data_IF_080345438472
#
_entry.id   IF_080345438472
#
_cell.length_a   1.000
_cell.length_b   1.000
_cell.length_c   1.000
_cell.angle_alpha   90.00
_cell.angle_beta   90.00
_cell.angle_gamma   90.00
#
_symmetry.space_group_name_H-M   'P 1'
#
loop_
_entity.id
_entity.type
_entity.pdbx_description
1 polymer ?
#
# COMPACT_ATOMS: atom_id res chain seq x y z
N UNK A 1 -10.66 8.27 -13.58
CA UNK A 1 -10.45 6.83 -12.73
C UNK A 1 -11.66 6.83 -11.90
N UNK A 2 -12.71 5.53 -11.87
CA UNK A 2 -13.89 5.53 -11.22
C UNK A 2 -13.48 5.84 -8.94
N UNK A 3 -14.62 6.87 -8.79
CA UNK A 3 -14.69 7.37 -7.79
C UNK A 3 -14.96 6.14 -6.52
N UNK A 4 -14.24 6.04 -5.85
CA UNK A 4 -14.56 4.54 -4.91
C UNK A 4 -14.58 5.12 -3.46
N UNK A 5 -15.77 5.52 -3.11
CA UNK A 5 -15.70 6.18 -1.93
C UNK A 5 -15.54 4.97 -1.11
N UNK A 6 -14.66 5.34 0.18
CA UNK A 6 -13.85 4.72 1.11
C UNK A 6 -14.54 5.09 2.26
N UNK A 7 -15.26 4.33 3.18
CA UNK A 7 -15.80 4.99 4.71
C UNK A 7 -14.36 4.24 5.36
N UNK A 8 -14.25 4.60 6.33
CA UNK A 8 -12.55 4.76 7.24
C UNK A 8 -13.50 5.08 8.87
N UNK A 9 -13.08 4.12 9.57
CA UNK A 9 -13.36 4.29 11.22
C UNK A 9 -12.39 5.46 11.20
N UNK A 10 -12.46 5.82 12.69
CA UNK A 10 -12.26 7.30 12.95
C UNK A 10 -11.10 6.99 13.75
N UNK A 11 -10.66 5.59 13.97
CA UNK A 11 -8.78 5.25 14.12
C UNK A 11 -8.11 5.01 13.16
N UNK A 12 -8.91 4.51 11.84
CA UNK A 12 -7.91 4.60 10.89
C UNK A 12 -7.74 6.04 9.90
N UNK A 13 -8.83 7.13 10.19
CA UNK A 13 -8.21 8.36 9.63
C UNK A 13 -7.02 8.66 10.73
N UNK A 14 -7.63 8.80 12.26
CA UNK A 14 -6.33 9.16 12.82
C UNK A 14 -4.75 8.69 12.29
N UNK A 15 -4.96 7.30 11.96
CA UNK A 15 -3.66 6.87 11.71
C UNK A 15 -3.23 7.36 10.42
N UNK A 16 -3.95 7.40 9.14
CA UNK A 16 -3.87 8.35 7.89
C UNK A 16 -3.19 9.97 8.04
N UNK A 17 -3.85 10.58 9.05
CA UNK A 17 -3.35 11.78 9.10
C UNK A 17 -2.04 11.63 9.70
N UNK A 18 -2.05 10.86 11.18
CA UNK A 18 -0.61 11.14 11.41
C UNK A 18 0.55 10.28 10.10
N UNK A 19 0.29 9.27 9.50
CA UNK A 19 0.67 9.20 8.08
C UNK A 19 1.29 10.13 7.12
N UNK A 20 0.26 11.04 6.95
CA UNK A 20 0.09 12.27 5.72
C UNK A 20 1.26 13.17 6.14
N UNK A 21 0.93 13.62 7.71
CA UNK A 21 2.23 14.69 8.14
C UNK A 21 3.72 13.49 8.12
N UNK A 22 3.67 12.41 8.52
CA UNK A 22 5.32 11.77 8.70
C UNK A 22 5.86 11.55 6.92
N UNK A 23 4.11 11.86 5.93
CA UNK A 23 5.55 11.78 4.48
C UNK A 23 5.20 12.58 3.63
N UNK A 24 4.49 13.88 4.56
CA UNK A 24 4.20 15.75 4.30
C UNK A 24 3.71 15.41 2.75
N UNK A 25 2.72 14.93 2.63
CA UNK A 25 1.46 14.40 1.71
C UNK A 25 0.24 15.70 2.14
N UNK A 26 0.02 16.23 0.75
CA UNK A 26 -1.00 17.57 1.09
C UNK A 26 -2.57 16.50 1.66
N UNK A 27 -2.91 15.38 1.58
CA UNK A 27 -3.93 15.36 1.09
C UNK A 27 -3.81 13.74 1.50
N UNK A 28 -5.12 13.19 2.38
CA UNK A 28 -5.18 11.88 2.34
C UNK A 28 -5.55 10.98 1.46
N UNK A 29 -6.29 11.50 0.47
CA UNK A 29 -6.84 10.58 -0.93
C UNK A 29 -5.34 10.36 -1.48
N UNK A 30 -4.09 11.06 -1.61
CA UNK A 30 -2.73 11.61 -1.84
C UNK A 30 -2.23 10.58 -1.14
N UNK A 31 -2.22 9.94 0.23
CA UNK A 31 -1.33 9.02 1.30
C UNK A 31 -1.87 8.18 0.84
N UNK A 32 -3.74 7.66 0.85
CA UNK A 32 -4.07 6.09 0.33
C UNK A 32 -3.37 5.87 -0.65
N UNK A 33 -3.49 7.01 -1.54
CA UNK A 33 -3.17 6.20 -2.62
C UNK A 33 -1.54 5.81 -2.61
N UNK A 34 -0.83 6.64 -2.05
CA UNK A 34 0.91 6.24 -2.03
C UNK A 34 1.08 4.95 -1.50
N UNK A 35 0.41 5.00 -0.29
CA UNK A 35 0.26 3.19 0.77
C UNK A 35 -0.28 2.51 -0.02
N UNK A 36 -1.57 2.56 -0.90
CA UNK A 36 -1.45 1.51 -1.28
C UNK A 36 -0.55 1.11 -2.19
N UNK A 37 -0.18 1.83 -3.43
CA UNK A 37 0.64 1.56 -4.39
C UNK A 37 2.13 0.98 -3.45
N UNK A 38 2.72 1.13 -2.61
CA UNK A 38 3.87 0.94 -1.94
C UNK A 38 3.40 -1.09 -1.53
N UNK A 39 2.27 -0.70 -0.81
CA UNK A 39 1.74 -2.60 -0.61
C UNK A 39 1.63 -3.31 -1.75
N UNK A 40 1.30 -2.82 -2.97
CA UNK A 40 1.27 -3.41 -4.13
C UNK A 40 2.41 -3.65 -4.82
N UNK A 41 3.31 -3.08 -4.20
CA UNK A 41 5.09 -3.38 -4.70
C UNK A 41 5.84 -4.11 -4.00
N UNK A 42 5.46 -4.47 -2.70
CA UNK A 42 5.80 -5.17 -1.83
C UNK A 42 5.44 -6.17 -1.94
N UNK A 43 4.01 -6.54 -2.30
CA UNK A 43 3.24 -7.95 -2.74
C UNK A 43 4.04 -8.51 -4.17
N UNK A 44 4.19 -7.49 -4.97
CA UNK A 44 4.35 -8.09 -6.18
C UNK A 44 6.23 -8.26 -5.93
N UNK A 45 7.37 -7.68 -5.05
CA UNK A 45 8.23 -8.18 -4.89
C UNK A 45 8.50 -9.57 -4.27
N UNK A 46 7.51 -9.69 -2.86
CA UNK A 46 7.19 -11.18 -2.31
C UNK A 46 7.01 -12.50 -3.53
N UNK A 47 5.93 -12.13 -4.35
CA UNK A 47 5.47 -12.95 -5.51
C UNK A 47 6.75 -13.46 -5.91
N UNK A 48 7.47 -12.07 -6.79
CA UNK A 48 8.64 -12.55 -7.31
C UNK A 48 9.50 -13.51 -6.72
N UNK A 49 9.63 -13.10 -5.69
CA UNK A 49 10.98 -14.20 -4.96
C UNK A 49 10.30 -15.09 -4.78
N UNK A 50 9.40 -15.58 -4.47
CA UNK A 50 8.50 -17.04 -4.27
C UNK A 50 8.48 -17.83 -5.22
N UNK A 51 8.62 -17.38 -6.75
CA UNK A 51 8.39 -17.37 -8.20
C UNK A 51 10.33 -17.81 -8.59
N UNK A 52 10.73 -17.17 -8.33
CA UNK A 52 12.69 -17.61 -7.82
C UNK A 52 12.70 -18.81 -6.92
N UNK A 53 12.32 -18.82 -5.88
CA UNK A 53 12.84 -19.60 -5.32
C UNK A 53 12.14 -21.44 -5.11
N UNK A 54 10.92 -21.42 -5.97
CA UNK A 54 9.56 -22.28 -6.54
C UNK A 54 10.85 -23.21 -7.63
N UNK A 55 11.49 -22.14 -9.12
CA UNK A 55 12.08 -22.55 -9.78
C UNK A 55 13.32 -23.02 -9.17
N UNK A 56 14.19 -22.44 -8.03
CA UNK A 56 15.38 -23.37 -7.94
C UNK A 56 15.29 -24.76 -7.25
N UNK A 57 13.78 -25.16 -6.70
CA UNK A 57 14.10 -26.49 -6.24
C UNK A 57 13.34 -27.60 -7.41
N UNK A 58 13.34 -27.05 -8.88
CA UNK A 58 13.27 -27.56 -9.96
C UNK A 58 14.29 -28.30 -10.71
N UNK A 59 15.34 -27.72 -9.94
CA UNK A 59 16.88 -28.43 -10.55
C UNK A 59 17.63 -28.96 -9.85
#
# INVERSE_FOLDING_TARGET
MPIQEIALSDQEKQILEEAQELLGLNTLEETIAYLARERIQEMLAKLAGQEIKSKRHFF
#
